data_IF_414203940957
#
_entry.id   IF_414203940957
#
_cell.length_a   1.000
_cell.length_b   1.000
_cell.length_c   1.000
_cell.angle_alpha   90.00
_cell.angle_beta   90.00
_cell.angle_gamma   90.00
#
_symmetry.space_group_name_H-M   'P 1'
#
loop_
_entity.id
_entity.type
_entity.pdbx_description
1 polymer ?
#
# COMPACT_ATOMS: atom_id res chain seq x y z
N UNK A 1 50.43 -37.18 35.33
CA UNK A 1 51.12 -35.56 35.21
C UNK A 1 50.65 -34.94 33.37
N UNK A 2 49.57 -34.37 32.96
CA UNK A 2 49.69 -32.99 32.90
C UNK A 2 50.90 -32.79 31.13
N UNK A 3 49.92 -32.70 30.42
CA UNK A 3 49.52 -31.67 29.58
C UNK A 3 49.94 -30.51 29.15
N UNK A 4 50.09 -30.32 27.94
CA UNK A 4 50.17 -28.57 27.29
C UNK A 4 50.52 -28.78 25.95
N UNK A 5 49.87 -28.58 24.87
CA UNK A 5 50.05 -28.51 23.83
C UNK A 5 48.73 -27.63 23.34
N UNK A 6 48.98 -26.02 22.88
CA UNK A 6 47.61 -25.35 22.63
C UNK A 6 47.96 -25.15 21.48
N UNK A 7 46.83 -25.56 20.13
CA UNK A 7 47.10 -24.94 19.00
C UNK A 7 46.24 -24.11 18.86
N UNK A 8 46.65 -22.74 18.13
CA UNK A 8 45.58 -22.06 17.88
C UNK A 8 44.96 -22.54 16.38
N UNK A 9 43.65 -22.67 15.87
CA UNK A 9 42.70 -22.63 15.37
C UNK A 9 41.69 -21.38 15.01
N UNK A 10 41.89 -20.26 14.40
CA UNK A 10 41.13 -19.01 14.59
C UNK A 10 40.55 -19.49 12.75
N UNK A 11 39.23 -20.49 12.95
CA UNK A 11 38.43 -20.04 11.86
C UNK A 11 37.61 -19.34 11.64
N UNK A 12 37.16 -18.32 10.47
CA UNK A 12 36.85 -16.95 10.28
C UNK A 12 35.26 -17.65 10.24
N UNK A 13 34.73 -16.76 11.10
CA UNK A 13 33.03 -16.96 11.21
C UNK A 13 32.26 -15.77 10.37
N UNK A 14 31.55 -16.47 9.92
CA UNK A 14 31.30 -15.35 8.55
C UNK A 14 30.44 -13.93 8.55
N UNK A 15 30.60 -12.73 8.27
CA UNK A 15 29.81 -11.72 7.88
C UNK A 15 28.60 -11.85 6.86
N UNK A 16 28.00 -12.51 7.13
CA UNK A 16 26.35 -12.69 5.90
C UNK A 16 25.34 -11.98 6.98
N UNK A 17 25.16 -11.67 7.97
CA UNK A 17 23.71 -11.61 8.72
C UNK A 17 23.35 -10.11 8.87
N UNK A 18 24.32 -8.83 9.10
CA UNK A 18 24.11 -7.60 8.59
C UNK A 18 23.43 -6.74 7.63
N UNK A 19 23.22 -7.34 6.39
CA UNK A 19 22.92 -6.39 5.34
C UNK A 19 21.05 -6.06 4.85
N UNK A 20 20.58 -7.45 5.34
CA UNK A 20 19.11 -7.47 5.34
C UNK A 20 18.42 -6.85 5.90
N UNK A 21 18.77 -6.25 7.56
CA UNK A 21 18.30 -5.69 8.49
C UNK A 21 17.95 -4.40 8.17
N UNK A 22 19.12 -3.61 7.57
CA UNK A 22 19.41 -2.44 7.31
C UNK A 22 18.80 -1.99 6.10
N UNK A 23 18.15 -2.99 4.98
CA UNK A 23 17.87 -2.68 3.62
C UNK A 23 15.97 -2.63 3.81
N UNK A 24 15.35 -3.40 4.98
CA UNK A 24 14.44 -3.18 5.65
C UNK A 24 13.94 -1.63 6.40
N UNK A 25 14.76 -1.66 7.58
CA UNK A 25 14.82 -0.22 8.62
C UNK A 25 14.41 0.77 6.94
N UNK A 26 15.64 0.79 6.12
CA UNK A 26 15.03 1.84 4.97
C UNK A 26 14.15 2.25 4.18
N UNK A 27 13.53 1.37 3.92
CA UNK A 27 11.89 1.11 3.40
C UNK A 27 10.68 1.66 4.23
N UNK A 28 11.27 1.55 5.40
CA UNK A 28 10.03 1.59 6.39
C UNK A 28 10.00 3.10 6.44
N UNK A 29 11.12 3.84 6.89
CA UNK A 29 11.12 5.10 6.87
C UNK A 29 10.81 5.65 5.52
N UNK A 30 11.20 5.21 4.43
CA UNK A 30 10.63 5.72 3.07
C UNK A 30 9.29 5.70 3.39
N UNK A 31 8.51 4.95 3.66
CA UNK A 31 7.03 4.95 3.55
C UNK A 31 6.52 6.17 4.47
N UNK A 32 7.47 6.04 5.94
CA UNK A 32 6.88 7.01 7.11
C UNK A 32 7.09 8.72 6.23
N UNK A 33 8.02 8.60 5.52
CA UNK A 33 8.26 10.24 4.52
C UNK A 33 7.09 10.34 3.68
N UNK A 34 6.63 9.65 2.82
CA UNK A 34 5.12 9.64 2.19
C UNK A 34 4.01 10.29 3.02
N UNK A 35 3.89 9.35 3.78
CA UNK A 35 2.23 9.82 4.30
C UNK A 35 2.44 11.00 5.29
N UNK A 36 3.52 11.50 6.21
CA UNK A 36 3.73 12.75 6.03
C UNK A 36 3.72 13.86 5.44
N UNK A 37 3.81 14.03 3.90
CA UNK A 37 4.27 14.77 3.10
C UNK A 37 2.70 14.78 2.42
N UNK A 38 2.02 13.29 2.45
CA UNK A 38 0.27 14.02 1.95
C UNK A 38 -0.12 14.73 2.77
N UNK A 39 -0.11 14.25 4.34
CA UNK A 39 -1.04 15.08 5.01
C UNK A 39 -0.80 16.67 5.04
N UNK A 40 0.85 16.85 5.20
CA UNK A 40 1.88 18.59 4.68
C UNK A 40 0.63 18.92 3.69
N UNK A 41 0.22 18.50 2.01
CA UNK A 41 -0.01 18.65 0.63
C UNK A 41 -1.59 18.66 0.92
N UNK A 42 -2.53 18.10 1.52
CA UNK A 42 -3.71 18.13 2.23
C UNK A 42 -3.81 19.24 2.73
N UNK A 43 -3.27 19.73 4.22
CA UNK A 43 -3.39 20.83 5.00
C UNK A 43 -3.04 22.07 3.87
N UNK A 44 -1.99 22.36 3.29
CA UNK A 44 -1.95 23.50 2.35
C UNK A 44 -3.31 23.41 1.78
N UNK A 45 -3.89 22.41 0.60
CA UNK A 45 -4.52 22.06 -0.32
C UNK A 45 -5.90 23.35 0.44
N UNK A 46 -6.33 22.96 2.09
CA UNK A 46 -7.50 23.22 2.32
C UNK A 46 -7.58 24.69 2.88
N UNK A 47 -6.12 25.03 3.61
CA UNK A 47 -5.77 26.88 3.73
C UNK A 47 -5.91 27.40 2.55
N UNK A 48 -5.23 26.64 1.11
CA UNK A 48 -5.20 27.57 0.03
C UNK A 48 -6.74 28.20 -0.62
N UNK A 49 -7.66 27.03 -0.56
CA UNK A 49 -8.97 27.19 -0.83
C UNK A 49 -9.61 28.19 0.07
N UNK A 50 -9.50 28.27 1.20
CA UNK A 50 -10.19 29.23 2.24
C UNK A 50 -9.85 30.65 2.04
N UNK A 51 -8.71 31.33 1.36
CA UNK A 51 -7.89 31.95 0.99
C UNK A 51 -8.61 32.85 -0.58
N UNK A 52 -8.98 31.87 -1.53
CA UNK A 52 -9.58 32.16 -2.58
C UNK A 52 -11.30 32.58 -2.14
N UNK A 53 -11.61 31.90 -1.36
CA UNK A 53 -13.12 32.26 -1.69
C UNK A 53 -13.32 34.00 -0.44
N UNK A 54 -12.22 34.10 0.36
CA UNK A 54 -12.55 35.24 0.76
C UNK A 54 -12.09 36.52 -0.06
N UNK A 55 -11.97 36.20 -1.15
CA UNK A 55 -11.68 37.46 -1.86
C UNK A 55 -12.61 37.81 -2.88
N UNK A 56 -13.46 36.57 -3.41
CA UNK A 56 -14.90 36.52 -4.08
C UNK A 56 -15.89 37.15 -4.12
N UNK A 57 -15.85 37.63 -2.47
CA UNK A 57 -17.36 38.11 -1.62
C UNK A 57 -16.18 39.50 -1.09
N UNK A 58 -15.74 40.58 -2.35
CA UNK A 58 -15.49 41.83 -1.20
C UNK A 58 -17.18 42.69 -2.40
N UNK A 59 -17.72 43.05 -1.55
CA UNK A 59 -19.05 43.92 -2.02
C UNK A 59 -18.42 45.10 -2.63
N UNK A 60 -19.00 45.09 -3.87
CA UNK A 60 -18.62 46.27 -4.91
C UNK A 60 -18.11 47.44 -4.65
N UNK A 61 -17.11 48.11 -4.72
CA UNK A 61 -16.73 49.41 -4.49
C UNK A 61 -17.41 50.58 -5.35
N UNK A 62 -18.45 51.21 -4.31
CA UNK A 62 -19.67 52.15 -5.54
C UNK A 62 -18.49 53.32 -6.27
N UNK A 63 -18.83 53.20 -7.05
CA UNK A 63 -18.19 53.92 -8.12
C UNK A 63 -18.32 55.25 -7.58
N UNK A 64 -16.87 55.40 -7.25
CA UNK A 64 -16.79 57.63 -6.85
C UNK A 64 -17.95 58.79 -8.29
N UNK A 65 -18.65 59.22 -7.72
CA UNK A 65 -19.28 59.65 -8.78
C UNK A 65 -18.36 61.11 -9.37
N UNK A 66 -17.95 60.56 -11.17
CA UNK A 66 -16.93 61.52 -11.39
C UNK A 66 -17.77 62.37 -12.34
N UNK A 67 -17.05 63.64 -11.99
CA UNK A 67 -17.84 65.06 -12.41
C UNK A 67 -17.70 65.26 -13.77
N UNK A 68 -18.72 66.31 -14.03
CA UNK A 68 -19.45 66.80 -15.73
C UNK A 68 -18.15 66.83 -16.35
N UNK A 69 -18.15 66.16 -17.74
CA UNK A 69 -17.35 66.83 -18.83
C UNK A 69 -17.95 66.36 -19.84
N UNK A 70 -18.85 67.13 -20.45
CA UNK A 70 -19.70 67.19 -21.55
C UNK A 70 -19.24 66.35 -23.10
N UNK A 71 -19.59 65.50 -23.42
CA UNK A 71 -19.40 65.55 -25.21
C UNK A 71 -20.85 65.26 -25.59
N UNK A 72 -21.82 65.90 -26.57
CA UNK A 72 -23.03 65.58 -27.08
C UNK A 72 -22.45 64.37 -27.80
N UNK A 73 -23.97 63.99 -28.25
CA UNK A 73 -24.12 62.77 -29.31
C UNK A 73 -24.67 61.39 -28.80
N UNK A 74 -24.82 61.04 -28.29
CA UNK A 74 -25.98 60.06 -28.28
C UNK A 74 -27.13 59.80 -27.27
N UNK A 75 -28.34 59.80 -27.80
CA UNK A 75 -29.45 59.24 -27.58
C UNK A 75 -29.70 58.93 -25.79
N UNK A 76 -28.60 59.32 -24.65
CA UNK A 76 -28.80 59.28 -23.40
C UNK A 76 -30.06 59.86 -23.24
N UNK A 77 -30.77 58.65 -22.58
CA UNK A 77 -32.60 59.10 -21.87
C UNK A 77 -32.27 58.53 -20.82
N UNK A 78 -32.22 60.11 -20.21
CA UNK A 78 -31.34 60.28 -18.58
C UNK A 78 -32.83 59.31 -18.07
N UNK A 79 -33.03 58.37 -17.67
CA UNK A 79 -34.31 56.82 -16.96
C UNK A 79 -34.88 57.80 -15.76
N UNK A 80 -35.85 57.91 -15.27
CA UNK A 80 -36.22 58.84 -14.01
C UNK A 80 -35.70 57.41 -13.08
N UNK A 81 -36.30 58.22 -11.75
CA UNK A 81 -35.76 57.76 -10.47
C UNK A 81 -36.47 56.02 -10.11
N UNK A 82 -37.72 56.34 -10.90
CA UNK A 82 -38.58 55.11 -10.99
C UNK A 82 -38.13 54.10 -11.40
N UNK A 83 -37.81 55.03 -13.01
CA UNK A 83 -37.51 53.95 -14.00
C UNK A 83 -35.94 52.66 -13.56
N UNK A 84 -34.96 53.49 -13.22
CA UNK A 84 -33.52 52.84 -12.47
C UNK A 84 -33.87 52.16 -11.69
N UNK A 85 -34.42 52.33 -10.65
CA UNK A 85 -35.31 51.50 -9.66
C UNK A 85 -35.89 50.14 -10.53
N UNK A 86 -36.83 50.63 -11.24
CA UNK A 86 -37.16 49.19 -12.41
C UNK A 86 -36.51 48.47 -12.71
N UNK A 87 -35.63 48.90 -13.71
CA UNK A 87 -34.53 48.40 -14.15
C UNK A 87 -33.33 47.61 -13.68
N UNK A 88 -33.06 48.32 -12.54
CA UNK A 88 -32.06 47.49 -10.86
C UNK A 88 -33.14 46.14 -10.89
N UNK A 89 -34.15 46.30 -10.47
CA UNK A 89 -34.97 44.86 -9.94
C UNK A 89 -35.39 44.26 -11.08
N UNK A 90 -35.44 44.68 -12.25
CA UNK A 90 -35.08 43.14 -13.38
C UNK A 90 -34.12 43.24 -13.30
N UNK A 91 -33.47 43.36 -13.85
CA UNK A 91 -31.39 42.98 -13.35
C UNK A 91 -31.55 41.58 -12.50
N UNK A 92 -32.05 42.49 -11.20
CA UNK A 92 -31.91 41.04 -10.09
C UNK A 92 -32.52 39.73 -10.20
N UNK A 93 -33.91 40.06 -10.91
CA UNK A 93 -34.83 39.08 -10.92
C UNK A 93 -33.90 38.20 -12.01
N UNK A 94 -33.36 38.84 -12.91
CA UNK A 94 -32.39 38.08 -14.32
C UNK A 94 -31.99 37.16 -13.87
N UNK A 95 -30.54 38.05 -13.08
CA UNK A 95 -29.81 37.22 -12.25
C UNK A 95 -29.92 36.13 -11.37
N UNK A 96 -31.26 36.28 -10.73
CA UNK A 96 -31.80 34.93 -10.16
C UNK A 96 -31.98 34.03 -11.26
N UNK A 97 -33.62 34.27 -11.96
CA UNK A 97 -33.91 33.54 -12.84
C UNK A 97 -32.67 32.22 -13.65
N UNK A 98 -31.83 32.92 -13.91
CA UNK A 98 -30.23 32.51 -14.34
C UNK A 98 -29.69 31.68 -13.20
N UNK A 99 -29.75 32.05 -12.14
CA UNK A 99 -29.08 30.73 -10.99
C UNK A 99 -30.07 29.55 -11.09
N UNK A 100 -31.44 29.76 -11.52
CA UNK A 100 -32.27 28.37 -11.07
C UNK A 100 -32.08 28.28 -12.54
N UNK A 101 -31.85 28.64 -13.43
CA UNK A 101 -31.44 27.59 -14.32
C UNK A 101 -30.27 26.94 -14.93
N UNK A 102 -29.18 27.49 -13.98
CA UNK A 102 -27.99 26.80 -13.94
C UNK A 102 -28.38 25.69 -12.45
N UNK A 103 -28.33 25.78 -11.83
CA UNK A 103 -29.40 24.88 -10.37
C UNK A 103 -30.07 23.88 -11.52
N UNK A 104 -31.27 24.15 -12.34
CA UNK A 104 -31.61 23.23 -12.95
C UNK A 104 -31.12 21.77 -13.76
N UNK A 105 -29.98 22.39 -14.87
CA UNK A 105 -28.68 22.16 -15.27
C UNK A 105 -28.22 20.87 -14.40
N UNK A 106 -27.89 21.59 -13.38
CA UNK A 106 -27.08 20.09 -12.56
C UNK A 106 -27.82 19.08 -12.04
N UNK A 107 -29.53 19.07 -12.11
CA UNK A 107 -30.35 18.19 -11.36
C UNK A 107 -30.21 17.39 -12.45
N UNK A 108 -30.28 15.79 -11.45
CA UNK A 108 -30.93 15.01 -12.89
C UNK A 108 -32.27 14.43 -12.97
N UNK A 109 -32.97 15.06 -12.47
CA UNK A 109 -34.43 14.88 -13.01
C UNK A 109 -34.61 16.46 -14.21
N UNK A 110 -34.22 17.46 -14.41
CA UNK A 110 -34.15 18.18 -14.92
C UNK A 110 -34.29 17.80 -16.85
N UNK A 111 -33.38 17.13 -16.59
CA UNK A 111 -32.53 16.27 -17.95
C UNK A 111 -34.25 16.06 -18.49
N UNK A 112 -35.10 15.34 -18.19
CA UNK A 112 -36.49 15.02 -18.74
C UNK A 112 -38.36 16.04 -18.55
N UNK A 113 -37.69 17.17 -18.23
CA UNK A 113 -38.94 18.05 -18.08
C UNK A 113 -38.37 19.26 -17.62
N UNK A 114 -39.74 20.55 -17.61
CA UNK A 114 -39.63 21.84 -17.65
C UNK A 114 -39.85 21.79 -16.01
N UNK A 115 -38.95 21.56 -14.65
CA UNK A 115 -39.38 22.00 -14.01
C UNK A 115 -39.73 23.46 -12.96
N UNK A 116 -40.61 23.42 -12.62
CA UNK A 116 -41.22 25.18 -11.62
C UNK A 116 -39.83 25.24 -10.68
N UNK A 117 -39.96 26.50 -9.73
CA UNK A 117 -39.06 27.05 -8.73
C UNK A 117 -38.98 26.48 -7.87
N UNK A 118 -40.20 25.69 -7.40
CA UNK A 118 -40.04 25.07 -6.13
C UNK A 118 -39.72 23.42 -6.28
N UNK A 119 -40.45 22.70 -7.41
CA UNK A 119 -39.36 21.62 -7.64
C UNK A 119 -38.29 22.04 -7.74
N UNK A 120 -37.43 22.83 -8.52
CA UNK A 120 -36.06 22.45 -8.57
C UNK A 120 -35.21 22.90 -6.91
N UNK A 121 -36.23 23.26 -6.35
CA UNK A 121 -35.40 23.49 -4.90
C UNK A 121 -35.58 22.19 -4.04
N UNK A 122 -36.72 21.67 -3.92
CA UNK A 122 -36.92 20.60 -3.94
C UNK A 122 -35.97 19.27 -3.74
N UNK A 123 -35.65 19.27 -5.73
CA UNK A 123 -35.36 18.12 -5.77
C UNK A 123 -33.45 18.49 -5.70
N UNK A 124 -33.41 19.59 -5.25
CA UNK A 124 -31.83 20.50 -5.40
C UNK A 124 -31.54 20.16 -3.92
N UNK A 125 -32.47 20.06 -2.68
CA UNK A 125 -32.37 19.34 -1.59
C UNK A 125 -31.99 17.95 -1.31
N UNK A 126 -33.06 17.19 -2.36
CA UNK A 126 -33.27 15.84 -2.07
C UNK A 126 -32.11 15.28 -2.61
N UNK A 127 -31.75 15.74 -3.47
CA UNK A 127 -29.90 15.21 -4.35
C UNK A 127 -28.63 15.54 -3.11
N UNK A 128 -29.20 16.49 -2.52
CA UNK A 128 -27.59 17.28 -1.56
C UNK A 128 -28.31 15.71 -0.24
N UNK A 129 -29.29 15.60 -0.35
CA UNK A 129 -29.47 14.51 0.81
C UNK A 129 -28.99 13.48 0.24
N UNK A 130 -29.26 12.30 -0.74
CA UNK A 130 -28.71 11.23 -1.53
C UNK A 130 -27.32 10.88 -1.55
N UNK A 131 -26.49 12.83 -2.11
CA UNK A 131 -25.51 12.52 -2.44
C UNK A 131 -24.45 12.34 -0.83
N UNK A 132 -25.03 13.57 0.32
CA UNK A 132 -24.12 13.18 1.57
C UNK A 132 -24.34 11.80 2.18
N UNK A 133 -25.41 11.06 2.08
CA UNK A 133 -25.63 9.96 2.76
C UNK A 133 -24.67 8.86 1.92
N UNK A 134 -24.55 8.89 0.09
CA UNK A 134 -23.40 8.47 -0.44
C UNK A 134 -22.40 8.34 -0.11
N UNK A 135 -21.66 10.16 0.48
CA UNK A 135 -20.64 10.17 0.77
C UNK A 135 -20.42 9.64 2.60
N UNK A 136 -21.35 9.42 3.43
CA UNK A 136 -21.04 9.34 4.20
C UNK A 136 -21.03 7.17 4.05
N UNK A 137 -21.66 6.98 3.59
CA UNK A 137 -21.68 4.99 3.11
C UNK A 137 -20.59 5.04 3.25
N UNK A 138 -19.67 5.98 1.75
CA UNK A 138 -18.43 5.43 0.75
C UNK A 138 -17.18 5.86 2.15
N UNK A 139 -17.67 6.68 3.06
CA UNK A 139 -16.31 7.13 4.01
C UNK A 139 -16.36 5.94 4.99
N UNK A 140 -17.33 5.15 5.55
CA UNK A 140 -17.58 4.31 6.35
C UNK A 140 -17.14 3.04 5.42
N UNK A 141 -17.11 2.77 4.45
CA UNK A 141 -16.66 1.57 3.48
C UNK A 141 -15.07 2.03 3.27
N UNK A 142 -14.64 3.35 3.00
CA UNK A 142 -13.44 3.38 3.17
C UNK A 142 -12.56 3.13 4.50
N UNK A 143 -13.10 3.83 5.58
CA UNK A 143 -12.70 3.18 6.66
C UNK A 143 -12.27 1.48 7.26
N UNK A 144 -13.60 0.95 7.07
CA UNK A 144 -13.76 -0.50 6.98
C UNK A 144 -12.24 -1.19 6.08
N UNK A 145 -12.21 -0.62 4.97
CA UNK A 145 -11.36 -1.20 3.62
C UNK A 145 -10.21 -0.87 4.70
N UNK A 146 -9.15 0.15 4.85
CA UNK A 146 -8.16 0.68 5.50
C UNK A 146 -8.32 -0.08 6.75
N UNK A 147 -8.95 -0.75 7.94
CA UNK A 147 -8.72 -1.47 8.68
C UNK A 147 -8.06 -2.90 8.21
N UNK A 148 -9.15 -3.54 7.61
CA UNK A 148 -8.81 -4.65 6.59
C UNK A 148 -7.63 -4.54 6.17
N UNK A 149 -7.18 -3.65 5.15
CA UNK A 149 -5.68 -3.68 4.90
C UNK A 149 -4.61 -3.76 5.91
N UNK A 150 -5.03 -2.89 7.05
CA UNK A 150 -4.07 -3.34 8.06
C UNK A 150 -3.59 -4.46 8.92
N UNK A 151 -5.00 -4.75 9.05
CA UNK A 151 -5.17 -6.56 9.55
C UNK A 151 -4.67 -7.40 8.57
N UNK A 152 -4.64 -7.30 7.08
CA UNK A 152 -3.95 -8.30 6.48
C UNK A 152 -2.24 -8.04 6.31
N UNK A 153 -1.77 -6.75 6.40
CA UNK A 153 -0.64 -6.42 6.63
C UNK A 153 -0.12 -6.98 8.02
N UNK A 154 -0.75 -6.45 8.89
CA UNK A 154 -0.34 -7.50 10.39
C UNK A 154 -0.26 -9.45 10.39
N UNK A 155 -1.53 -10.05 9.65
CA UNK A 155 -0.95 -11.22 9.22
C UNK A 155 -0.16 -11.90 9.22
N UNK A 156 -0.13 -10.79 7.64
CA UNK A 156 1.39 -10.90 6.76
C UNK A 156 2.70 -10.96 7.54
N UNK A 157 2.95 -10.03 8.36
CA UNK A 157 3.97 -10.12 9.17
C UNK A 157 3.98 -11.17 10.37
N UNK A 158 2.81 -11.92 10.93
CA UNK A 158 2.69 -13.04 11.46
C UNK A 158 3.01 -14.82 10.52
N UNK A 159 2.42 -14.32 9.72
CA UNK A 159 2.94 -15.37 8.83
C UNK A 159 4.33 -15.35 8.69
N UNK A 160 4.88 -14.39 8.24
CA UNK A 160 6.59 -14.58 8.21
C UNK A 160 7.50 -14.90 9.16
N UNK A 161 7.02 -14.87 10.45
CA UNK A 161 7.51 -14.54 11.43
C UNK A 161 7.78 -16.14 11.96
N UNK A 162 6.27 -16.80 11.75
CA UNK A 162 5.85 -18.07 11.80
C UNK A 162 6.55 -18.80 11.09
N UNK A 163 6.76 -18.51 9.51
CA UNK A 163 7.34 -19.13 8.62
C UNK A 163 9.00 -19.18 8.50
N UNK A 164 9.52 -18.12 9.24
CA UNK A 164 11.04 -18.05 9.68
C UNK A 164 11.13 -19.56 11.24
N UNK A 165 9.93 -19.21 12.20
CA UNK A 165 10.31 -20.06 13.62
C UNK A 165 10.29 -21.59 13.02
N UNK A 166 9.26 -22.18 11.69
CA UNK A 166 9.36 -23.61 11.60
C UNK A 166 10.42 -23.40 10.90
N UNK A 167 10.97 -22.53 9.82
CA UNK A 167 12.43 -23.30 9.21
C UNK A 167 13.47 -23.44 10.21
N UNK A 168 13.68 -22.88 11.11
CA UNK A 168 14.29 -22.80 12.14
C UNK A 168 14.60 -24.32 12.73
N UNK A 169 13.03 -24.30 13.34
CA UNK A 169 12.76 -25.99 13.78
C UNK A 169 12.81 -27.01 12.98
N UNK A 170 12.87 -26.89 11.61
CA UNK A 170 13.16 -28.13 10.52
C UNK A 170 14.50 -27.94 10.36
N UNK A 171 15.17 -27.14 10.23
CA UNK A 171 16.72 -27.11 10.19
C UNK A 171 17.48 -27.62 11.64
N UNK A 172 17.07 -27.45 12.68
CA UNK A 172 17.33 -27.66 13.84
C UNK A 172 17.14 -29.59 14.05
N UNK A 173 15.78 -29.94 13.32
CA UNK A 173 15.76 -31.05 13.44
C UNK A 173 16.35 -32.02 12.62
N UNK A 174 16.69 -31.51 11.59
CA UNK A 174 17.63 -32.02 10.20
C UNK A 174 18.55 -32.20 11.00
N UNK A 175 19.57 -31.00 11.56
CA UNK A 175 20.96 -31.46 12.36
C UNK A 175 20.86 -32.26 13.28
N UNK A 176 19.55 -32.77 14.20
CA UNK A 176 19.55 -33.93 15.08
C UNK A 176 19.63 -35.36 14.39
N UNK A 177 18.64 -35.69 13.30
CA UNK A 177 18.90 -36.26 12.34
C UNK A 177 20.29 -36.68 12.01
N UNK A 178 21.09 -35.97 11.68
CA UNK A 178 22.35 -35.74 11.27
C UNK A 178 23.25 -36.31 12.68
N UNK A 179 23.58 -36.06 13.33
CA UNK A 179 23.91 -36.34 14.69
C UNK A 179 23.48 -37.76 14.99
N UNK A 180 22.13 -37.96 15.09
CA UNK A 180 22.16 -39.47 15.47
C UNK A 180 22.20 -40.27 14.40
N UNK A 181 22.64 -39.56 13.13
CA UNK A 181 23.01 -41.03 11.81
C UNK A 181 24.49 -41.04 12.41
N UNK A 182 25.21 -40.26 12.58
CA UNK A 182 26.75 -40.07 12.97
C UNK A 182 26.92 -41.17 14.23
N UNK A 183 25.98 -40.67 15.27
CA UNK A 183 26.79 -41.11 16.50
C UNK A 183 26.23 -43.12 16.13
N UNK A 184 24.83 -43.33 15.23
CA UNK A 184 24.43 -44.78 14.83
C UNK A 184 25.68 -45.67 14.21
N UNK A 185 26.02 -44.83 13.07
CA UNK A 185 27.32 -45.43 12.52
C UNK A 185 28.48 -45.25 13.73
N UNK A 186 29.06 -44.47 14.15
CA UNK A 186 29.84 -45.05 15.37
C UNK A 186 29.68 -45.61 15.98
N UNK A 187 28.29 -45.72 16.82
CA UNK A 187 28.35 -47.42 17.48
C UNK A 187 28.35 -48.56 16.62
N UNK A 188 27.88 -48.32 15.71
CA UNK A 188 28.26 -49.71 14.73
C UNK A 188 29.68 -50.33 14.16
N UNK A 189 30.09 -49.19 13.78
CA UNK A 189 31.86 -48.99 13.70
C UNK A 189 32.35 -49.74 15.04
N UNK A 190 32.16 -49.43 16.78
CA UNK A 190 32.76 -50.06 17.79
C UNK A 190 32.32 -51.56 18.09
N UNK A 191 31.17 -51.81 17.92
CA UNK A 191 30.16 -52.40 18.12
C UNK A 191 31.02 -54.04 17.15
N UNK A 192 31.24 -53.66 15.70
CA UNK A 192 32.18 -54.55 14.99
C UNK A 192 33.49 -54.70 15.17
N UNK A 193 34.11 -53.61 15.74
CA UNK A 193 35.86 -53.52 15.98
C UNK A 193 35.79 -54.68 17.74
N UNK A 194 34.57 -54.46 18.37
CA UNK A 194 34.38 -55.39 19.84
C UNK A 194 34.64 -56.49 19.15
N UNK A 195 33.44 -57.13 17.98
CA UNK A 195 33.49 -58.39 17.55
C UNK A 195 34.92 -58.78 16.86
N UNK A 196 35.16 -58.36 15.59
CA UNK A 196 36.80 -58.52 15.39
C UNK A 196 37.91 -59.14 16.80
N UNK A 197 37.50 -57.80 17.89
CA UNK A 197 38.85 -58.32 18.66
C UNK A 197 38.39 -59.82 19.72
N UNK A 198 37.12 -59.81 19.71
CA UNK A 198 36.40 -60.94 20.84
C UNK A 198 36.54 -62.74 19.74
N UNK A 199 36.66 -62.28 18.66
CA UNK A 199 36.65 -63.39 17.59
C UNK A 199 37.82 -63.71 16.70
N UNK A 200 38.75 -63.02 16.73
CA UNK A 200 40.13 -63.60 16.85
C UNK A 200 39.78 -63.61 14.71
N UNK A 201 39.81 -62.86 14.04
CA UNK A 201 39.32 -62.81 12.66
C UNK A 201 40.31 -62.16 11.86
N UNK A 202 41.70 -62.28 12.51
CA UNK A 202 43.06 -61.93 11.52
C UNK A 202 42.91 -62.65 9.67
N UNK A 203 42.03 -61.60 8.98
CA UNK A 203 42.52 -61.35 7.46
C UNK A 203 41.45 -61.36 6.79
N UNK A 204 40.18 -60.49 7.45
CA UNK A 204 39.30 -60.22 6.13
C UNK A 204 39.63 -58.82 5.56
N UNK A 205 40.37 -58.98 4.45
CA UNK A 205 40.82 -57.87 3.60
C UNK A 205 39.75 -56.93 3.34
N UNK A 206 40.57 -55.47 3.84
CA UNK A 206 39.66 -54.63 3.70
C UNK A 206 38.94 -53.70 2.71
N UNK A 207 39.36 -54.92 1.57
CA UNK A 207 38.21 -54.62 0.29
C UNK A 207 37.42 -55.20 -0.07
N UNK A 208 36.33 -55.57 1.24
CA UNK A 208 34.95 -56.53 0.54
C UNK A 208 34.31 -55.87 1.64
N UNK A 209 33.90 -54.60 2.55
CA UNK A 209 33.17 -54.37 3.24
C UNK A 209 32.29 -53.63 2.94
N UNK A 210 30.90 -54.62 2.50
CA UNK A 210 29.76 -54.04 1.58
C UNK A 210 28.89 -52.81 2.23
N UNK A 211 29.08 -52.04 2.96
CA UNK A 211 28.66 -50.94 3.74
C UNK A 211 29.38 -49.82 3.77
N UNK A 212 30.91 -49.85 3.65
CA UNK A 212 31.32 -48.83 2.98
C UNK A 212 30.94 -48.53 1.36
N UNK A 213 30.53 -49.30 1.09
CA UNK A 213 29.88 -49.00 -0.91
C UNK A 213 28.92 -48.20 -0.75
N UNK A 214 27.87 -49.40 0.23
CA UNK A 214 26.52 -48.19 0.38
C UNK A 214 26.66 -47.15 1.00
N UNK A 215 27.31 -46.43 1.86
CA UNK A 215 28.50 -45.26 2.11
C UNK A 215 28.78 -44.30 1.20
N UNK A 216 29.86 -45.00 0.31
CA UNK A 216 29.64 -43.97 -0.81
C UNK A 216 28.89 -43.95 -2.05
N UNK A 217 28.18 -45.07 -1.93
CA UNK A 217 27.09 -44.83 -2.85
C UNK A 217 25.45 -43.60 -2.78
N UNK A 218 25.36 -43.75 -1.24
CA UNK A 218 24.75 -42.75 -0.77
C UNK A 218 25.21 -41.19 -0.64
N UNK A 219 26.38 -40.91 -0.91
CA UNK A 219 26.96 -39.93 -1.07
C UNK A 219 27.06 -39.29 -2.69
N UNK A 220 26.61 -40.30 -3.73
CA UNK A 220 26.68 -40.20 -4.85
C UNK A 220 25.47 -39.66 -5.11
N UNK A 221 24.19 -40.56 -4.82
CA UNK A 221 22.49 -40.21 -5.10
C UNK A 221 22.72 -38.98 -4.70
N UNK A 222 22.51 -38.27 -3.69
CA UNK A 222 22.19 -36.66 -2.85
C UNK A 222 22.63 -35.76 -3.49
N UNK A 223 22.94 -35.75 -5.31
CA UNK A 223 23.60 -34.47 -5.58
C UNK A 223 22.47 -33.89 -6.36
N UNK A 224 21.42 -34.25 -6.77
CA UNK A 224 20.49 -34.27 -8.31
C UNK A 224 19.48 -33.14 -7.90
N UNK A 225 19.34 -33.07 -6.43
CA UNK A 225 17.96 -31.91 -6.33
C UNK A 225 18.47 -30.79 -6.78
N UNK A 226 18.12 -30.46 -7.58
CA UNK A 226 17.81 -29.01 -8.09
C UNK A 226 16.65 -28.49 -7.42
N UNK A 227 16.64 -28.22 -6.26
CA UNK A 227 16.14 -26.98 -5.50
C UNK A 227 16.35 -25.95 -6.52
N UNK A 228 15.88 -26.07 -7.64
CA UNK A 228 15.38 -24.60 -8.25
C UNK A 228 14.09 -24.29 -7.93
N UNK A 229 14.03 -23.77 -6.94
CA UNK A 229 12.74 -22.93 -6.39
C UNK A 229 12.48 -21.83 -7.35
N UNK A 230 11.43 -22.17 -8.05
CA UNK A 230 11.04 -20.97 -9.19
C UNK A 230 11.40 -19.74 -8.61
N UNK A 231 11.65 -18.73 -9.06
CA UNK A 231 11.85 -17.25 -8.82
C UNK A 231 10.43 -16.81 -9.31
N UNK A 232 9.18 -16.67 -8.19
CA UNK A 232 8.39 -16.34 -8.64
C UNK A 232 8.56 -14.85 -8.73
N UNK A 233 8.80 -14.47 -10.21
CA UNK A 233 9.12 -12.96 -10.83
C UNK A 233 7.52 -12.43 -10.65
N UNK A 234 7.84 -11.86 -9.45
CA UNK A 234 6.56 -10.74 -8.81
C UNK A 234 7.47 -9.51 -9.98
N UNK A 235 6.36 -9.48 -10.65
CA UNK A 235 6.03 -8.86 -11.78
C UNK A 235 4.56 -8.31 -11.90
N UNK A 236 3.88 -8.18 -10.84
CA UNK A 236 3.00 -7.34 -10.91
C UNK A 236 3.13 -5.72 -11.38
N UNK A 237 3.28 -5.57 -12.89
CA UNK A 237 2.64 -4.24 -13.24
C UNK A 237 1.18 -4.38 -13.26
N UNK A 238 0.50 -3.75 -12.55
CA UNK A 238 -0.43 -3.47 -12.38
C UNK A 238 -0.63 -2.05 -13.59
N UNK A 239 -1.20 -3.03 -14.80
CA UNK A 239 -1.82 -1.99 -15.79
C UNK A 239 -3.30 -1.83 -15.41
N UNK A 240 -3.78 -0.90 -14.91
CA UNK A 240 -5.01 -0.23 -14.69
C UNK A 240 -5.65 -0.27 -16.11
N UNK A 241 -5.83 -1.11 -16.99
CA UNK A 241 -6.62 -1.27 -17.99
C UNK A 241 -8.42 -0.22 -17.34
N UNK A 242 -8.30 1.29 -17.56
CA UNK A 242 -9.76 1.33 -17.45
C UNK A 242 -10.78 1.15 -18.54
N UNK A 243 -11.67 0.44 -18.46
CA UNK A 243 -12.64 0.32 -18.61
C UNK A 243 -13.39 2.04 -18.75
N UNK A 244 -13.42 2.25 -19.82
CA UNK A 244 -14.55 3.04 -20.63
C UNK A 244 -15.93 2.44 -20.67
N UNK A 245 -16.37 1.94 -20.01
CA UNK A 245 -18.01 2.27 -20.60
C UNK A 245 -18.80 3.40 -20.75
N UNK A 246 -18.67 3.44 -22.47
CA UNK A 246 -19.28 4.49 -23.68
C UNK A 246 -20.19 3.42 -24.29
N UNK A 247 -21.49 3.44 -23.84
CA UNK A 247 -22.46 3.41 -24.79
C UNK A 247 -23.71 2.94 -24.21
#
# INVERSE_FOLDING_TARGET
EERGVEGAGEGGVGRGGRAVDSLEKGRMKSMNRVLNSEEESESRRTTSTRKRAAEDWAPDKRPATFSSGGSENEGFQVMSIPERKREREKRRRECINLKFSELCLMLPRSANGRLDKEGILVEALDSLKTLNKSIMELNLQNQNLKSEMEELRQEKVELRTDKNYLRAELDAAREEIKTLKADHLRLWHTLRQQVNERYGVAGSSAANDPMLEVALRAKFVGGGGNDQVPAMNNADTCKVTSHNECA
#
